data_IF_235314008326
#
_entry.id   IF_235314008326
#
_cell.length_a   1.000
_cell.length_b   1.000
_cell.length_c   1.000
_cell.angle_alpha   90.00
_cell.angle_beta   90.00
_cell.angle_gamma   90.00
#
_symmetry.space_group_name_H-M   'P 1'
#
loop_
_entity.id
_entity.type
_entity.pdbx_description
1 polymer ?
#
# COMPACT_ATOMS: atom_id res chain seq x y z
N UNK A 1 -12.74 -7.47 -66.00
CA UNK A 1 -12.41 -6.65 -64.87
C UNK A 1 -12.48 -7.15 -63.72
N UNK A 2 -11.15 -7.24 -63.11
CA UNK A 2 -11.24 -8.39 -62.18
C UNK A 2 -10.84 -7.57 -61.01
N UNK A 3 -11.84 -7.65 -59.53
CA UNK A 3 -11.73 -6.64 -58.64
C UNK A 3 -11.19 -7.42 -57.11
N UNK A 4 -10.46 -7.34 -56.77
CA UNK A 4 -9.45 -8.02 -55.53
C UNK A 4 -10.12 -7.33 -54.22
N UNK A 5 -11.13 -8.32 -53.28
CA UNK A 5 -11.23 -7.50 -52.21
C UNK A 5 -10.57 -6.93 -51.49
N UNK A 6 -10.60 -5.60 -51.26
CA UNK A 6 -9.79 -4.90 -49.62
C UNK A 6 -10.14 -5.75 -48.32
N UNK A 7 -9.31 -6.40 -47.49
CA UNK A 7 -8.99 -7.14 -46.03
C UNK A 7 -8.89 -6.07 -45.49
N UNK A 8 -9.69 -5.50 -44.63
CA UNK A 8 -9.71 -4.43 -43.65
C UNK A 8 -8.98 -5.37 -42.52
N UNK A 9 -8.25 -4.59 -42.21
CA UNK A 9 -6.95 -5.54 -40.81
C UNK A 9 -7.59 -4.70 -39.71
N UNK A 10 -8.32 -5.39 -38.88
CA UNK A 10 -8.94 -4.66 -37.80
C UNK A 10 -7.88 -4.59 -36.60
N UNK A 11 -7.04 -3.90 -36.21
CA UNK A 11 -6.02 -3.72 -35.17
C UNK A 11 -7.21 -3.77 -33.97
N UNK A 12 -6.72 -4.79 -33.09
CA UNK A 12 -7.52 -4.99 -32.08
C UNK A 12 -6.52 -3.71 -30.89
N UNK A 13 -7.03 -2.68 -30.53
CA UNK A 13 -7.08 -1.40 -30.18
C UNK A 13 -7.06 -2.35 -28.17
N UNK A 14 -5.92 -2.90 -27.72
CA UNK A 14 -6.19 -2.95 -26.55
C UNK A 14 -5.80 -1.55 -25.63
N UNK A 15 -6.63 -1.31 -25.11
CA UNK A 15 -6.72 0.06 -24.15
C UNK A 15 -5.64 -0.82 -22.75
N UNK A 16 -4.85 -0.34 -22.88
CA UNK A 16 -3.95 -0.32 -21.61
C UNK A 16 -4.52 0.28 -20.62
N UNK A 17 -5.67 0.12 -19.70
CA UNK A 17 -5.88 0.55 -18.58
C UNK A 17 -4.67 0.61 -17.81
N UNK A 18 -4.30 1.95 -17.85
CA UNK A 18 -3.10 3.16 -16.83
C UNK A 18 -3.91 2.85 -15.87
N UNK A 19 -4.09 1.67 -14.57
CA UNK A 19 -4.58 2.05 -13.72
C UNK A 19 -3.68 3.28 -12.75
N UNK A 20 -4.24 4.29 -12.62
CA UNK A 20 -4.14 5.43 -11.79
C UNK A 20 -3.15 5.34 -10.42
N UNK A 21 -1.91 4.12 -10.29
CA UNK A 21 -1.80 4.21 -9.28
C UNK A 21 -1.48 5.63 -8.83
N UNK A 22 -2.28 6.41 -7.97
CA UNK A 22 -2.01 7.74 -7.35
C UNK A 22 -0.63 7.42 -6.02
N UNK A 23 -0.27 7.86 -6.49
CA UNK A 23 1.11 7.85 -4.77
C UNK A 23 0.55 8.22 -3.72
N UNK A 24 0.47 7.53 -2.53
CA UNK A 24 0.09 7.83 -1.08
C UNK A 24 1.14 7.83 -0.37
N UNK A 25 1.45 9.15 0.19
CA UNK A 25 2.37 9.30 1.37
C UNK A 25 1.68 9.24 2.74
N UNK A 26 2.27 8.68 3.76
CA UNK A 26 2.17 8.50 4.83
C UNK A 26 3.15 8.72 5.97
N UNK A 27 2.60 9.86 7.09
CA UNK A 27 3.87 10.24 8.05
C UNK A 27 3.62 9.62 9.47
N UNK A 28 4.59 9.03 9.41
CA UNK A 28 4.40 7.85 10.90
C UNK A 28 5.32 8.65 12.08
N UNK A 29 4.04 8.29 13.10
CA UNK A 29 4.43 9.10 14.24
C UNK A 29 4.72 7.93 15.53
N UNK A 30 4.39 6.86 15.39
CA UNK A 30 4.52 5.77 16.44
C UNK A 30 4.84 4.63 15.80
N UNK A 31 5.67 3.51 16.56
CA UNK A 31 5.56 2.25 16.09
C UNK A 31 5.59 1.23 17.79
N UNK A 32 4.61 0.05 17.29
CA UNK A 32 4.09 -0.72 18.92
C UNK A 32 5.53 -1.21 19.02
N UNK A 33 6.42 -1.14 20.35
CA UNK A 33 7.24 -2.00 20.43
C UNK A 33 6.85 -3.58 20.96
N UNK A 34 7.85 -4.43 20.64
CA UNK A 34 7.89 -5.77 21.18
C UNK A 34 6.87 -5.63 22.64
N UNK A 35 7.45 -4.82 23.54
CA UNK A 35 6.84 -4.40 24.54
C UNK A 35 5.17 -4.40 24.87
N UNK A 36 4.55 -4.18 23.68
CA UNK A 36 3.19 -3.57 23.27
C UNK A 36 3.24 -2.39 23.94
N UNK A 37 4.03 -1.45 23.67
CA UNK A 37 3.94 -0.06 24.45
C UNK A 37 4.50 0.91 22.85
N UNK A 38 3.88 2.17 22.67
CA UNK A 38 4.12 3.19 21.70
C UNK A 38 5.32 3.92 21.48
N UNK A 39 6.09 3.75 21.07
CA UNK A 39 7.30 4.49 20.97
C UNK A 39 6.94 6.09 20.07
N UNK A 40 7.19 6.96 20.22
CA UNK A 40 7.30 8.01 19.30
C UNK A 40 8.35 7.91 18.08
N UNK A 41 7.87 7.71 16.98
CA UNK A 41 9.32 7.26 15.96
C UNK A 41 8.81 7.71 14.22
N UNK A 42 9.30 8.90 13.93
CA UNK A 42 8.80 9.53 12.84
C UNK A 42 9.37 8.88 11.87
N UNK A 43 8.78 8.50 10.42
CA UNK A 43 9.06 8.09 9.23
C UNK A 43 8.04 8.43 8.56
N UNK A 44 8.46 8.56 6.87
CA UNK A 44 7.94 8.34 5.86
C UNK A 44 7.72 7.46 5.27
N UNK A 45 6.39 6.80 4.38
CA UNK A 45 6.54 6.03 3.64
C UNK A 45 5.49 6.53 2.32
N UNK A 46 5.65 6.19 1.58
CA UNK A 46 5.32 6.44 0.12
C UNK A 46 5.27 5.24 -0.35
N UNK A 47 3.84 5.14 -1.58
CA UNK A 47 3.54 3.65 -2.36
C UNK A 47 3.26 4.86 -3.47
N UNK A 48 4.23 4.02 -4.45
CA UNK A 48 4.06 4.99 -5.92
C UNK A 48 4.17 3.69 -7.07
N UNK A 49 2.71 3.25 -7.53
CA UNK A 49 2.83 2.22 -8.42
C UNK A 49 3.44 1.03 -7.59
N UNK A 50 4.52 0.57 -8.14
CA UNK A 50 5.03 -1.09 -7.57
C UNK A 50 6.62 -0.83 -6.91
N UNK A 51 6.64 0.46 -6.27
CA UNK A 51 7.49 0.67 -5.51
C UNK A 51 6.93 1.36 -3.61
N UNK A 52 7.50 0.83 -2.96
CA UNK A 52 7.78 1.33 -1.65
C UNK A 52 8.50 2.04 -1.28
N UNK A 53 8.39 3.45 -0.98
CA UNK A 53 9.70 4.37 -0.43
C UNK A 53 9.09 4.39 1.01
N UNK A 54 10.35 3.93 2.12
CA UNK A 54 10.39 3.99 3.74
C UNK A 54 11.59 4.92 4.00
N UNK A 55 11.45 6.03 4.85
CA UNK A 55 12.25 6.87 5.15
C UNK A 55 12.19 6.92 6.51
N UNK A 56 13.30 6.49 7.32
CA UNK A 56 13.22 7.02 8.56
C UNK A 56 14.45 7.86 9.11
N UNK A 57 14.80 8.72 9.53
CA UNK A 57 16.05 10.03 9.99
C UNK A 57 16.74 9.24 8.54
N UNK A 58 18.18 8.76 9.02
CA UNK A 58 18.72 8.64 8.12
C UNK A 58 18.75 7.64 6.86
N UNK A 59 17.99 6.98 7.24
CA UNK A 59 18.02 5.58 6.21
C UNK A 59 16.86 5.73 5.41
N UNK A 60 17.28 5.55 4.59
CA UNK A 60 16.17 5.15 3.02
C UNK A 60 15.91 4.40 2.71
N UNK A 61 15.20 3.05 2.66
CA UNK A 61 14.63 2.15 2.45
C UNK A 61 14.36 1.98 1.03
N UNK A 62 14.25 1.34 -0.27
CA UNK A 62 13.13 1.04 -1.21
C UNK A 62 13.16 -0.53 -1.41
N UNK A 63 11.23 -0.17 -1.51
CA UNK A 63 11.15 -2.19 -1.77
C UNK A 63 10.38 -2.11 -3.31
N UNK A 64 10.63 -3.03 -3.89
CA UNK A 64 9.53 -3.77 -5.02
C UNK A 64 8.55 -3.97 -4.11
N UNK A 65 7.09 -3.56 -4.44
CA UNK A 65 5.46 -4.18 -4.47
C UNK A 65 4.99 -4.91 -5.28
N UNK A 66 4.12 -5.87 -4.81
CA UNK A 66 3.09 -6.05 -5.63
C UNK A 66 1.60 -5.93 -5.15
N UNK A 67 0.59 -5.17 -5.54
CA UNK A 67 -0.75 -4.84 -5.30
C UNK A 67 -1.47 -6.60 -5.33
N UNK A 68 -1.99 -6.40 -3.98
CA UNK A 68 -2.60 -7.81 -4.02
C UNK A 68 -3.86 -7.81 -3.59
N UNK A 69 -5.09 -6.42 -3.90
CA UNK A 69 -5.76 -6.20 -3.28
C UNK A 69 -6.13 -5.40 -1.89
N UNK A 70 -7.22 -5.85 -1.43
CA UNK A 70 -8.57 -5.48 -0.65
C UNK A 70 -7.99 -6.50 0.56
N UNK A 71 -7.44 -6.62 1.75
CA UNK A 71 -8.14 -7.72 2.84
C UNK A 71 -8.52 -7.00 3.81
N UNK A 72 -9.40 -7.88 4.41
CA UNK A 72 -10.39 -7.67 5.13
C UNK A 72 -10.66 -8.45 6.41
N UNK A 73 -10.64 -7.44 7.59
CA UNK A 73 -10.92 -8.64 8.81
C UNK A 73 -11.81 -7.93 9.66
N UNK A 74 -12.56 -8.97 10.44
CA UNK A 74 -13.82 -8.89 11.13
C UNK A 74 -12.99 -8.63 12.87
N UNK A 75 -13.74 -7.76 13.63
CA UNK A 75 -13.37 -7.50 14.77
C UNK A 75 -14.14 -7.36 15.65
N UNK A 76 -14.90 -7.98 17.13
CA UNK A 76 -16.51 -7.64 17.72
C UNK A 76 -17.21 -7.36 16.67
N UNK A 77 -17.54 -7.42 15.54
CA UNK A 77 -18.61 -7.77 14.28
C UNK A 77 -18.31 -6.06 13.59
N UNK A 78 -17.29 -5.48 13.90
CA UNK A 78 -17.13 -4.27 12.91
C UNK A 78 -15.52 -4.68 12.06
N UNK A 79 -15.85 -4.52 10.35
CA UNK A 79 -14.77 -4.89 9.42
C UNK A 79 -13.90 -3.41 9.34
N UNK A 80 -12.75 -3.95 9.50
CA UNK A 80 -11.34 -3.16 8.88
C UNK A 80 -10.93 -3.80 7.55
N UNK A 81 -10.57 -2.69 6.47
CA UNK A 81 -10.36 -3.18 5.56
C UNK A 81 -8.62 -2.45 5.09
N UNK A 82 -8.09 -3.39 4.59
CA UNK A 82 -6.86 -2.77 4.30
C UNK A 82 -6.29 -3.24 2.85
N UNK A 83 -5.54 -1.79 2.44
CA UNK A 83 -4.52 -2.32 0.80
C UNK A 83 -3.86 -3.58 1.40
N UNK A 84 -3.42 -4.41 0.70
CA UNK A 84 -2.45 -5.53 1.05
C UNK A 84 -1.00 -5.25 -0.26
N UNK A 85 0.36 -5.26 0.08
CA UNK A 85 0.72 -5.63 -0.55
C UNK A 85 1.85 -6.72 -0.22
N UNK A 86 2.65 -6.83 -1.48
CA UNK A 86 3.88 -8.02 -1.23
C UNK A 86 5.02 -7.84 -1.39
N UNK A 87 5.71 -7.93 -0.37
CA UNK A 87 7.12 -7.04 -0.70
C UNK A 87 8.00 -8.14 -0.99
N UNK A 88 8.78 -7.75 -2.51
CA UNK A 88 9.19 -9.13 -2.93
C UNK A 88 10.43 -9.73 -2.84
N UNK A 89 11.39 -8.80 -2.13
CA UNK A 89 12.76 -9.21 -1.86
C UNK A 89 12.65 -9.65 -0.16
N UNK A 90 11.78 -9.56 0.32
CA UNK A 90 11.02 -9.62 2.17
C UNK A 90 10.67 -10.56 2.06
N UNK A 91 9.67 -11.42 1.05
CA UNK A 91 8.72 -12.23 1.24
C UNK A 91 7.84 -12.39 2.78
N UNK A 92 7.37 -10.72 2.80
CA UNK A 92 6.17 -10.12 3.74
C UNK A 92 5.50 -9.10 3.10
N UNK A 93 4.47 -9.07 3.62
CA UNK A 93 3.35 -8.19 3.49
C UNK A 93 3.61 -6.83 4.00
N UNK A 94 3.01 -6.15 3.37
CA UNK A 94 2.56 -4.49 3.73
C UNK A 94 1.08 -4.97 3.71
N UNK A 95 0.71 -4.04 4.92
CA UNK A 95 -1.02 -3.64 5.18
C UNK A 95 -1.26 -2.12 5.65
N UNK A 96 -2.03 -1.53 4.62
CA UNK A 96 -2.46 -0.09 5.20
C UNK A 96 -3.54 0.25 5.38
N UNK A 97 -4.45 0.42 6.54
CA UNK A 97 -5.76 0.78 6.88
C UNK A 97 -6.30 1.51 5.89
N UNK A 98 -7.57 1.15 5.38
CA UNK A 98 -7.91 2.16 4.32
C UNK A 98 -8.67 3.36 5.31
N UNK A 99 -9.18 3.30 6.57
CA UNK A 99 -9.38 4.06 7.75
C UNK A 99 -8.34 4.14 8.82
N UNK A 100 -8.27 5.70 9.30
CA UNK A 100 -7.93 5.76 10.96
C UNK A 100 -8.60 4.76 11.86
N UNK A 101 -7.79 4.11 12.50
CA UNK A 101 -8.97 2.88 13.51
C UNK A 101 -8.45 2.84 14.56
N UNK A 102 -6.54 3.39 15.16
CA UNK A 102 -6.36 3.27 15.94
C UNK A 102 -6.13 4.22 16.59
N UNK A 103 -6.59 4.75 18.00
CA UNK A 103 -6.98 5.94 18.54
C UNK A 103 -5.41 5.95 19.56
N UNK A 104 -4.83 7.05 19.91
CA UNK A 104 -3.57 7.26 20.81
C UNK A 104 -2.90 8.79 20.96
N UNK A 105 -3.32 9.04 22.15
CA UNK A 105 -3.26 10.29 22.74
C UNK A 105 -4.01 11.23 22.15
N UNK A 106 -5.79 10.66 22.02
CA UNK A 106 -6.75 12.09 21.41
C UNK A 106 -6.98 11.63 20.08
N UNK A 107 -5.64 11.25 19.19
CA UNK A 107 -6.24 11.67 17.64
C UNK A 107 -6.10 10.37 16.82
N UNK A 108 -7.05 9.60 16.34
CA UNK A 108 -6.55 8.62 15.36
C UNK A 108 -5.98 8.68 14.18
N UNK A 109 -5.21 7.46 14.28
CA UNK A 109 -4.34 7.28 13.10
C UNK A 109 -4.20 6.06 11.91
N UNK A 110 -3.78 6.09 10.58
CA UNK A 110 -4.05 4.72 10.40
C UNK A 110 -3.42 4.13 10.44
N UNK A 111 -3.20 2.56 10.60
CA UNK A 111 -2.24 1.85 10.87
C UNK A 111 -1.97 0.66 9.78
N UNK A 112 -0.38 0.95 9.50
CA UNK A 112 0.29 0.44 8.77
C UNK A 112 0.82 -0.96 9.91
N UNK A 113 0.87 -2.20 9.17
CA UNK A 113 1.50 -3.28 9.31
C UNK A 113 2.72 -3.90 8.27
N UNK A 114 3.86 -3.30 8.77
CA UNK A 114 4.96 -4.12 7.73
C UNK A 114 6.13 -4.99 8.64
N UNK A 115 6.55 -6.20 8.20
CA UNK A 115 7.28 -6.74 8.68
C UNK A 115 6.80 -7.44 10.31
N UNK A 116 5.93 -7.96 10.08
CA UNK A 116 4.96 -7.86 11.47
C UNK A 116 5.03 -6.56 12.59
N UNK A 117 5.48 -5.59 12.05
CA UNK A 117 5.65 -4.15 12.90
C UNK A 117 4.33 -3.80 12.82
N UNK A 118 3.65 -3.08 13.89
CA UNK A 118 2.58 -2.20 13.94
C UNK A 118 3.54 -0.49 14.25
N UNK A 119 2.95 0.33 12.99
CA UNK A 119 3.36 1.47 12.76
C UNK A 119 1.96 2.36 12.98
N UNK A 120 2.27 3.47 13.10
CA UNK A 120 0.87 5.03 13.45
C UNK A 120 1.20 5.66 12.35
N UNK A 121 0.31 6.21 11.55
CA UNK A 121 0.83 7.26 10.52
C UNK A 121 -0.47 8.05 10.46
N UNK A 122 -0.26 9.26 9.90
CA UNK A 122 -1.29 10.29 9.54
C UNK A 122 -2.27 10.25 8.33
#
# INVERSE_FOLDING_TARGET
MNLKPLIALSTEYKSTVRIKQNSATYYGKYTLGADQNWYSDTFTLTIDGNQLLYNKGNSVKNFEIKNQGVYSRTDNGIVFKYQKYYLVNKKQYLLVSHRKEIKHNGVFYYRIIIDGQTQLAL
#
